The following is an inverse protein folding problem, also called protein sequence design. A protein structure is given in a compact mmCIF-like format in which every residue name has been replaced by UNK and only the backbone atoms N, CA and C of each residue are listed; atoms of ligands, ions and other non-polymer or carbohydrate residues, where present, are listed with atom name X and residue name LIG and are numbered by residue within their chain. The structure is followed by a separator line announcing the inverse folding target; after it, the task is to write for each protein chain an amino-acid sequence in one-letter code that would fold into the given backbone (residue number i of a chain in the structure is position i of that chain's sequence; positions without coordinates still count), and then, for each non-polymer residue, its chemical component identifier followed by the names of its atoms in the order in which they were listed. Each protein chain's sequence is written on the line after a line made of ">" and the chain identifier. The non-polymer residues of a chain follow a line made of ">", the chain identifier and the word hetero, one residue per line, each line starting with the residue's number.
data_IF_094007551393
#
_entry.id   IF_094007551393
#
_cell.length_a   1.000
_cell.length_b   1.000
_cell.length_c   1.000
_cell.angle_alpha   90.00
_cell.angle_beta   90.00
_cell.angle_gamma   90.00
#
_symmetry.space_group_name_H-M   'P 1'
#
loop_
_entity.id
_entity.type
_entity.pdbx_description
1 polymer ?
#
# COMPACT_ATOMS: atom_id res chain seq x y z
N UNK A 1 -18.84 -40.13 -10.68
CA UNK A 1 -17.52 -40.27 -10.51
C UNK A 1 -16.57 -40.73 -9.29
N UNK A 2 -15.41 -41.19 -9.93
CA UNK A 2 -14.45 -42.59 -9.17
C UNK A 2 -13.93 -41.37 -7.80
N UNK A 3 -13.60 -42.25 -7.16
CA UNK A 3 -13.05 -41.64 -5.91
C UNK A 3 -11.24 -41.10 -6.41
N UNK A 4 -10.73 -41.24 -7.39
CA UNK A 4 -9.71 -40.93 -8.16
C UNK A 4 -9.57 -39.68 -8.77
N UNK A 5 -11.04 -39.53 -9.56
CA UNK A 5 -11.92 -38.09 -10.48
C UNK A 5 -11.77 -37.36 -9.50
N UNK A 6 -12.34 -37.49 -8.52
CA UNK A 6 -12.84 -36.29 -7.15
C UNK A 6 -11.65 -36.33 -6.58
N UNK A 7 -10.23 -36.91 -6.53
CA UNK A 7 -9.08 -36.38 -6.11
C UNK A 7 -8.87 -35.26 -6.65
N UNK A 8 -8.11 -35.86 -7.96
CA UNK A 8 -7.84 -35.31 -9.10
C UNK A 8 -8.13 -33.81 -9.58
N UNK A 9 -9.73 -33.92 -8.98
CA UNK A 9 -10.45 -32.38 -9.41
C UNK A 9 -9.67 -31.76 -8.13
N UNK A 10 -10.27 -32.07 -6.91
CA UNK A 10 -9.92 -31.29 -5.73
C UNK A 10 -8.28 -30.97 -5.98
N UNK A 11 -7.45 -31.73 -6.50
CA UNK A 11 -6.29 -31.42 -6.94
C UNK A 11 -5.93 -30.20 -7.27
N UNK A 12 -6.76 -29.75 -8.44
CA UNK A 12 -6.77 -28.62 -9.60
C UNK A 12 -7.20 -27.66 -8.42
N UNK A 13 -7.95 -27.87 -8.17
CA UNK A 13 -8.39 -26.19 -7.28
C UNK A 13 -7.74 -26.11 -6.18
N UNK A 14 -7.31 -26.76 -5.22
CA UNK A 14 -6.29 -26.83 -4.59
C UNK A 14 -5.28 -25.72 -5.66
N UNK A 15 -4.58 -26.07 -6.57
CA UNK A 15 -3.35 -25.42 -7.10
C UNK A 15 -4.22 -24.16 -7.56
N UNK A 16 -5.71 -23.74 -8.24
CA UNK A 16 -5.78 -22.58 -8.31
C UNK A 16 -5.67 -21.78 -7.32
N UNK A 17 -6.04 -22.24 -6.26
CA UNK A 17 -6.67 -21.60 -4.94
C UNK A 17 -5.24 -21.08 -4.37
N UNK A 18 -4.18 -21.68 -4.71
CA UNK A 18 -2.44 -21.28 -4.60
C UNK A 18 -2.24 -20.18 -5.35
N UNK A 19 -2.18 -20.54 -6.31
CA UNK A 19 -2.15 -19.11 -7.17
C UNK A 19 -2.86 -18.35 -7.19
N UNK A 20 -3.67 -18.29 -7.01
CA UNK A 20 -4.88 -17.06 -6.63
C UNK A 20 -4.43 -16.28 -4.88
N UNK A 21 -3.64 -17.15 -4.34
CA UNK A 21 -3.03 -16.86 -2.66
C UNK A 21 -2.10 -15.80 -3.06
N UNK A 22 -1.20 -16.74 -3.87
CA UNK A 22 0.10 -16.03 -4.22
C UNK A 22 -0.20 -14.98 -5.07
N UNK A 23 -1.01 -14.50 -6.12
CA UNK A 23 -1.34 -13.28 -6.30
C UNK A 23 -1.51 -12.10 -5.41
N UNK A 24 -2.58 -12.36 -5.00
CA UNK A 24 -3.47 -11.89 -3.89
C UNK A 24 -1.77 -11.02 -2.80
N UNK A 25 -0.83 -11.87 -2.73
CA UNK A 25 0.29 -11.91 -1.76
C UNK A 25 1.10 -10.60 -2.30
N UNK A 26 1.29 -10.64 -3.35
CA UNK A 26 1.91 -10.08 -4.44
C UNK A 26 1.37 -8.71 -4.42
N UNK A 27 0.00 -8.35 -4.43
CA UNK A 27 -0.96 -7.42 -4.93
C UNK A 27 -0.73 -6.54 -3.78
N UNK A 28 -1.20 -7.32 -2.60
CA UNK A 28 -0.87 -6.50 -1.05
C UNK A 28 0.67 -5.97 -0.73
N UNK A 29 1.60 -6.40 -1.43
CA UNK A 29 3.05 -6.08 -1.02
C UNK A 29 3.00 -4.43 -2.24
N UNK A 30 2.55 -4.67 -3.61
CA UNK A 30 2.79 -3.45 -4.00
C UNK A 30 1.69 -2.45 -3.32
N UNK A 31 0.40 -2.49 -3.03
CA UNK A 31 -0.38 -1.82 -2.26
C UNK A 31 0.53 -1.31 -0.70
N UNK A 32 1.28 -1.84 -0.43
CA UNK A 32 1.96 -1.73 1.30
C UNK A 32 2.83 -0.99 0.54
N UNK A 33 3.62 -0.98 -0.39
CA UNK A 33 4.55 -0.26 -0.95
C UNK A 33 4.41 0.92 -1.16
N UNK A 34 3.07 1.40 -2.03
CA UNK A 34 2.34 2.60 -2.60
C UNK A 34 1.88 3.70 -1.43
N UNK A 35 1.25 2.95 -0.44
CA UNK A 35 0.79 3.07 1.34
C UNK A 35 2.33 4.01 1.42
N UNK A 36 3.09 3.09 2.01
CA UNK A 36 4.45 3.82 2.14
C UNK A 36 4.97 5.10 1.42
N UNK A 37 5.04 4.87 0.42
CA UNK A 37 5.46 6.64 -0.59
C UNK A 37 4.27 7.16 -0.53
N UNK A 38 3.07 7.19 -0.22
CA UNK A 38 1.93 7.88 0.19
C UNK A 38 2.25 8.85 1.52
N UNK A 39 2.61 7.72 2.42
CA UNK A 39 3.01 8.51 3.55
C UNK A 39 3.84 9.39 3.64
N UNK A 40 5.02 8.85 2.60
CA UNK A 40 6.40 9.67 3.55
C UNK A 40 6.13 11.04 2.32
N UNK A 41 5.31 11.03 1.23
CA UNK A 41 5.08 12.27 0.55
C UNK A 41 4.09 12.97 1.39
N UNK A 42 2.91 12.43 2.59
CA UNK A 42 2.00 13.26 3.28
C UNK A 42 3.45 14.12 4.60
N UNK A 43 4.25 13.33 4.74
CA UNK A 43 5.33 13.92 5.99
C UNK A 43 6.20 15.36 5.22
N UNK A 44 5.94 14.77 3.95
CA UNK A 44 7.18 15.99 3.62
C UNK A 44 6.06 17.36 3.18
N UNK A 45 4.86 17.41 2.78
CA UNK A 45 4.03 18.35 2.51
C UNK A 45 3.43 18.87 3.79
N UNK A 46 3.56 17.92 4.97
CA UNK A 46 3.25 18.52 5.87
C UNK A 46 4.72 19.30 6.51
N UNK A 47 5.61 19.08 6.23
CA UNK A 47 7.35 19.97 6.26
C UNK A 47 6.91 20.41 6.10
N UNK A 48 6.65 21.33 4.70
CA UNK A 48 6.56 22.22 3.60
C UNK A 48 5.74 23.38 4.51
N UNK A 49 4.74 22.95 4.78
CA UNK A 49 3.04 23.81 5.47
C UNK A 49 3.92 24.60 6.46
N UNK A 50 4.47 23.37 7.29
CA UNK A 50 5.27 23.88 8.53
C UNK A 50 5.90 24.89 8.53
N UNK A 51 7.12 24.84 7.51
CA UNK A 51 8.21 25.57 7.18
C UNK A 51 7.23 27.17 6.42
N UNK A 52 6.27 27.02 5.96
CA UNK A 52 5.60 28.17 5.41
C UNK A 52 5.13 29.10 6.34
N UNK A 53 4.34 28.34 7.40
CA UNK A 53 3.69 28.51 8.38
C UNK A 53 4.96 29.58 9.28
N UNK A 54 5.74 29.08 9.86
CA UNK A 54 6.88 29.68 10.16
C UNK A 54 7.58 30.99 9.07
N UNK A 55 7.59 30.93 8.52
CA UNK A 55 8.18 31.76 6.96
C UNK A 55 6.81 33.69 7.42
N UNK A 56 5.90 32.62 6.88
CA UNK A 56 4.94 34.04 7.13
C UNK A 56 4.84 34.69 8.41
N UNK A 57 4.82 33.65 9.97
CA UNK A 57 5.43 34.62 11.06
C UNK A 57 6.37 35.45 11.46
N UNK A 58 7.43 34.99 11.16
CA UNK A 58 8.65 35.88 11.04
C UNK A 58 8.77 37.12 9.81
N UNK A 59 7.56 37.14 8.68
CA UNK A 59 7.48 38.14 7.77
C UNK A 59 6.41 39.23 8.30
N UNK A 60 5.40 38.39 9.10
CA UNK A 60 4.56 39.64 10.41
C UNK A 60 5.31 39.84 11.30
N UNK A 61 5.89 39.30 11.83
CA UNK A 61 7.32 40.31 12.80
C UNK A 61 7.61 41.44 12.21
N UNK A 62 8.53 41.40 10.84
CA UNK A 62 9.37 42.34 10.59
C UNK A 62 8.35 43.42 10.22
N UNK A 63 7.23 43.38 9.58
CA UNK A 63 6.56 44.55 8.85
C UNK A 63 6.16 44.55 10.32
N UNK A 64 5.58 45.09 11.38
CA UNK A 64 5.60 45.42 12.45
C UNK A 64 7.07 46.50 13.30
#
# INVERSE_FOLDING_TARGET
>A
MTSEERIDELEKRVRIMEMKNDNLGKRLDIMSEQLQIVNNLLVQIYGILDLQDKINRINMMTKQ
#
